data_IF_664026973503
#
_entry.id   IF_664026973503
#
_cell.length_a   1.000
_cell.length_b   1.000
_cell.length_c   1.000
_cell.angle_alpha   90.00
_cell.angle_beta   90.00
_cell.angle_gamma   90.00
#
_symmetry.space_group_name_H-M   'P 1'
#
loop_
_entity.id
_entity.type
_entity.pdbx_description
1 polymer ?
#
# COMPACT_ATOMS: atom_id res chain seq x y z
N UNK A 1 -76.99 -29.24 -33.45
CA UNK A 1 -77.48 -28.05 -33.61
C UNK A 1 -77.08 -27.90 -32.14
N UNK A 2 -76.65 -26.15 -32.08
CA UNK A 2 -76.37 -25.95 -30.53
C UNK A 2 -75.74 -26.51 -29.52
N UNK A 3 -74.44 -25.91 -29.23
CA UNK A 3 -73.89 -24.67 -29.07
C UNK A 3 -73.38 -24.32 -27.80
N UNK A 4 -72.32 -23.90 -27.15
CA UNK A 4 -72.05 -22.75 -26.30
C UNK A 4 -70.38 -22.98 -26.36
N UNK A 5 -70.19 -21.52 -25.85
CA UNK A 5 -68.41 -21.46 -25.53
C UNK A 5 -68.03 -21.26 -24.64
N UNK A 6 -66.49 -20.83 -24.26
CA UNK A 6 -65.70 -20.72 -23.23
C UNK A 6 -65.21 -21.53 -21.90
N UNK A 7 -63.96 -21.63 -21.65
CA UNK A 7 -63.33 -20.78 -21.18
C UNK A 7 -61.61 -20.75 -21.35
N UNK A 8 -60.88 -20.48 -21.08
CA UNK A 8 -59.30 -20.64 -20.60
C UNK A 8 -59.35 -20.69 -19.13
N UNK A 9 -58.58 -21.42 -18.87
CA UNK A 9 -58.21 -21.20 -17.53
C UNK A 9 -56.61 -21.22 -17.16
N UNK A 10 -55.98 -20.12 -16.93
CA UNK A 10 -54.55 -19.80 -16.23
C UNK A 10 -53.87 -20.95 -15.63
N UNK A 11 -52.90 -21.44 -16.30
CA UNK A 11 -51.27 -21.81 -15.78
C UNK A 11 -50.87 -20.86 -14.26
N UNK A 12 -50.92 -21.48 -12.99
CA UNK A 12 -50.00 -20.99 -12.28
C UNK A 12 -48.79 -21.91 -12.00
N UNK A 13 -47.76 -22.09 -12.52
CA UNK A 13 -46.69 -22.76 -12.43
C UNK A 13 -45.82 -21.55 -11.58
N UNK A 14 -45.94 -21.54 -10.07
CA UNK A 14 -45.11 -20.39 -9.56
C UNK A 14 -43.26 -20.86 -9.56
N UNK A 15 -42.37 -20.18 -10.43
CA UNK A 15 -41.85 -20.20 -10.49
C UNK A 15 -40.90 -19.81 -9.13
N UNK A 16 -40.32 -20.93 -8.11
CA UNK A 16 -39.15 -20.18 -7.03
C UNK A 16 -38.23 -20.30 -7.60
N UNK A 17 -37.62 -18.51 -7.81
CA UNK A 17 -36.54 -17.97 -8.24
C UNK A 17 -35.64 -18.22 -7.01
N UNK A 18 -34.68 -19.23 -6.89
CA UNK A 18 -33.52 -19.70 -6.22
C UNK A 18 -32.54 -18.66 -7.02
N UNK A 19 -32.77 -17.10 -5.84
CA UNK A 19 -31.28 -16.37 -6.05
C UNK A 19 -30.18 -17.22 -5.80
N UNK A 20 -29.39 -17.43 -6.43
CA UNK A 20 -28.24 -17.68 -6.32
C UNK A 20 -27.14 -16.85 -5.53
N UNK A 21 -27.11 -16.53 -4.71
CA UNK A 21 -26.43 -16.32 -4.05
C UNK A 21 -25.14 -15.43 -4.44
N UNK A 22 -24.91 -14.32 -4.90
CA UNK A 22 -23.76 -13.78 -5.71
C UNK A 22 -22.95 -13.45 -4.57
N UNK A 23 -21.92 -14.50 -4.50
CA UNK A 23 -20.29 -14.46 -3.60
C UNK A 23 -19.83 -12.80 -4.64
N UNK A 24 -20.17 -11.52 -3.67
CA UNK A 24 -19.77 -10.63 -3.97
C UNK A 24 -18.13 -11.11 -3.40
N UNK A 25 -17.79 -11.21 -4.72
CA UNK A 25 -15.66 -11.20 -5.12
C UNK A 25 -15.46 -10.22 -3.81
N UNK A 26 -14.59 -10.11 -2.92
CA UNK A 26 -14.42 -8.90 -2.25
C UNK A 26 -13.64 -7.67 -3.58
N UNK A 27 -14.24 -6.98 -3.63
CA UNK A 27 -13.87 -5.68 -4.22
C UNK A 27 -12.11 -5.47 -3.49
N UNK A 28 -11.26 -6.51 -3.52
CA UNK A 28 -10.06 -5.88 -2.90
C UNK A 28 -9.70 -4.83 -3.74
N UNK A 29 -9.69 -3.34 -3.37
CA UNK A 29 -9.10 -2.65 -3.82
C UNK A 29 -7.18 -2.63 -3.88
N UNK A 30 -6.91 -2.11 -5.67
CA UNK A 30 -5.64 -3.10 -6.44
C UNK A 30 -4.62 -2.61 -5.50
N UNK A 31 -3.98 -3.79 -4.45
CA UNK A 31 -2.65 -3.69 -4.01
C UNK A 31 -1.83 -3.32 -5.25
N UNK A 32 -0.83 -1.72 -5.06
CA UNK A 32 -0.61 -1.14 -5.69
C UNK A 32 0.93 -1.68 -6.30
N UNK A 33 1.20 -2.45 -5.41
CA UNK A 33 2.72 -3.30 -5.20
C UNK A 33 2.90 -4.19 -3.37
N UNK A 34 2.80 -5.64 -4.07
CA UNK A 34 3.66 -6.56 -3.04
C UNK A 34 5.69 -6.95 -2.88
N UNK A 35 5.97 -6.94 -2.61
CA UNK A 35 7.43 -7.55 -2.34
C UNK A 35 8.13 -8.19 -1.19
N UNK A 36 8.89 -8.66 -1.21
CA UNK A 36 10.08 -8.96 -0.48
C UNK A 36 11.36 -7.94 0.03
N UNK A 37 11.66 -7.43 0.33
CA UNK A 37 12.91 -6.01 0.92
C UNK A 37 13.52 -6.44 1.66
N UNK A 38 15.01 -6.64 1.42
CA UNK A 38 15.73 -6.30 1.95
C UNK A 38 16.63 -4.98 2.16
N UNK A 39 16.98 -4.03 3.84
CA UNK A 39 18.04 -3.17 3.60
C UNK A 39 19.04 -3.45 3.24
N UNK A 40 19.47 -2.91 2.10
CA UNK A 40 20.75 -2.97 0.92
C UNK A 40 21.83 -2.07 1.53
N UNK A 41 21.67 -0.11 2.09
CA UNK A 41 22.59 0.69 1.88
C UNK A 41 21.58 1.37 2.91
N UNK A 42 22.70 2.38 3.17
CA UNK A 42 22.33 3.53 4.26
C UNK A 42 23.41 4.88 3.50
N UNK A 43 22.37 6.06 3.58
CA UNK A 43 23.02 6.32 2.41
C UNK A 43 22.83 8.13 3.33
N UNK A 44 23.88 9.27 3.24
CA UNK A 44 23.21 10.58 3.05
C UNK A 44 22.47 11.48 2.28
N UNK A 45 22.06 12.63 3.02
CA UNK A 45 21.46 13.70 2.14
C UNK A 45 22.05 14.06 0.79
N UNK A 46 23.50 14.18 1.06
CA UNK A 46 24.48 14.08 0.30
C UNK A 46 24.59 13.55 -1.33
N UNK A 47 23.87 11.87 -0.62
CA UNK A 47 23.92 10.99 -1.69
C UNK A 47 24.93 9.67 -1.55
N UNK A 48 25.81 10.48 -0.83
CA UNK A 48 26.89 8.62 -0.28
C UNK A 48 26.49 8.01 0.27
N UNK A 49 26.40 6.47 -0.65
CA UNK A 49 25.60 5.19 0.56
C UNK A 49 26.58 4.71 0.83
N UNK A 50 26.64 3.67 1.81
CA UNK A 50 27.81 2.43 2.32
C UNK A 50 26.39 1.34 2.12
N UNK A 51 27.10 -0.08 2.40
CA UNK A 51 26.38 -1.45 2.65
C UNK A 51 25.78 -1.18 3.76
N UNK A 52 25.20 -2.05 4.35
CA UNK A 52 24.66 -2.70 5.23
C UNK A 52 24.24 -3.98 5.59
N UNK A 53 25.07 -4.64 6.30
CA UNK A 53 24.59 -5.92 6.61
C UNK A 53 22.88 -6.42 6.44
N UNK A 54 22.66 -7.10 5.93
CA UNK A 54 21.11 -7.76 5.55
C UNK A 54 20.54 -7.78 6.99
N UNK A 55 19.73 -7.40 7.67
CA UNK A 55 19.07 -7.61 8.61
C UNK A 55 17.63 -8.68 8.81
N UNK A 56 17.62 -9.18 7.59
CA UNK A 56 16.78 -9.79 7.64
C UNK A 56 15.71 -9.41 5.77
N UNK A 57 14.87 -10.13 5.63
CA UNK A 57 13.66 -9.91 4.42
C UNK A 57 12.62 -9.05 5.56
N UNK A 58 11.95 -8.20 4.91
CA UNK A 58 10.80 -7.55 5.35
C UNK A 58 9.44 -7.45 4.13
N UNK A 59 8.48 -7.77 4.61
CA UNK A 59 7.51 -8.28 3.62
C UNK A 59 6.78 -6.40 3.41
N UNK A 60 6.91 -5.99 1.93
CA UNK A 60 6.44 -4.54 1.93
C UNK A 60 5.47 -4.45 0.91
N UNK A 61 3.87 -4.10 1.24
CA UNK A 61 2.70 -3.72 0.64
C UNK A 61 2.82 -2.10 0.65
N UNK A 62 2.33 -1.64 -0.71
CA UNK A 62 1.97 -0.74 -0.94
C UNK A 62 0.16 -0.30 -1.50
N UNK A 63 -0.64 0.17 -1.00
CA UNK A 63 -1.80 0.23 -0.76
C UNK A 63 -2.46 1.30 -1.04
N UNK A 64 -3.76 1.27 -1.45
CA UNK A 64 -4.09 2.98 -2.02
C UNK A 64 -4.08 4.00 -0.43
N UNK A 65 -4.45 3.23 0.23
CA UNK A 65 -4.24 3.42 1.59
C UNK A 65 -3.10 3.66 2.42
N UNK A 66 -1.86 3.55 2.16
CA UNK A 66 -0.51 3.82 2.62
C UNK A 66 0.55 2.89 2.50
N UNK A 67 1.04 2.32 3.28
CA UNK A 67 2.56 1.93 3.20
C UNK A 67 2.60 0.65 4.35
N UNK A 68 2.16 -0.64 4.21
CA UNK A 68 2.69 -1.54 5.25
C UNK A 68 3.66 -2.31 4.88
N UNK A 69 5.00 -2.09 6.20
CA UNK A 69 6.03 -3.06 5.88
C UNK A 69 5.69 -4.10 7.04
N UNK A 70 6.23 -5.30 6.97
CA UNK A 70 6.58 -6.26 8.00
C UNK A 70 7.46 -7.44 8.17
N UNK A 71 7.56 -8.08 9.46
CA UNK A 71 7.83 -9.58 9.24
C UNK A 71 6.88 -10.31 9.08
N UNK A 72 5.88 -9.81 9.95
CA UNK A 72 4.45 -10.33 9.51
C UNK A 72 3.24 -9.51 9.81
N UNK A 73 2.10 -9.70 9.18
CA UNK A 73 0.81 -8.78 9.58
C UNK A 73 0.52 -7.86 10.19
N UNK A 74 1.07 -8.14 11.80
CA UNK A 74 0.84 -7.79 13.39
C UNK A 74 1.93 -6.54 13.28
N UNK A 75 2.78 -6.38 12.94
CA UNK A 75 4.11 -5.61 13.03
C UNK A 75 4.42 -4.70 12.11
N UNK A 76 4.30 -3.15 12.21
CA UNK A 76 5.24 -2.01 11.44
C UNK A 76 3.60 -1.12 11.24
N UNK A 77 3.13 -0.16 12.09
CA UNK A 77 2.45 0.91 12.50
C UNK A 77 3.01 1.86 11.17
N UNK A 78 2.02 1.79 9.60
CA UNK A 78 1.71 2.43 8.91
C UNK A 78 3.28 3.46 8.35
N UNK A 79 3.70 3.17 7.04
CA UNK A 79 4.49 3.91 6.70
C UNK A 79 3.93 4.73 5.69
N UNK A 80 4.17 5.91 5.30
CA UNK A 80 3.31 6.16 4.25
C UNK A 80 4.18 6.60 2.80
N UNK A 81 3.91 5.97 1.82
CA UNK A 81 4.58 5.89 0.75
C UNK A 81 4.44 7.29 -0.02
N UNK A 82 5.41 7.75 -1.02
CA UNK A 82 5.11 8.75 -1.90
C UNK A 82 5.84 8.78 -3.61
N UNK A 83 5.45 9.27 -4.30
CA UNK A 83 6.25 9.25 -5.35
C UNK A 83 7.12 10.13 -5.45
N UNK A 84 7.28 11.61 -4.70
CA UNK A 84 8.85 12.03 -4.59
C UNK A 84 8.99 12.57 -2.97
N UNK A 85 10.15 13.27 -3.02
CA UNK A 85 10.65 13.35 -1.73
C UNK A 85 9.86 14.27 -1.09
N UNK A 86 9.52 15.68 -2.47
CA UNK A 86 8.99 16.96 -1.66
C UNK A 86 7.18 16.69 -1.14
N UNK A 87 6.51 15.63 -1.82
CA UNK A 87 5.55 14.66 -1.45
C UNK A 87 5.18 14.69 -0.03
N UNK A 88 6.44 14.12 0.25
CA UNK A 88 6.32 12.99 1.41
C UNK A 88 6.73 14.63 2.41
N UNK A 89 7.27 15.70 2.11
CA UNK A 89 7.44 16.95 3.08
C UNK A 89 6.44 17.73 3.30
N UNK A 90 5.32 17.95 2.45
CA UNK A 90 4.06 18.62 2.46
C UNK A 90 2.81 17.91 3.22
N UNK A 91 3.21 16.62 3.92
CA UNK A 91 1.96 16.25 4.32
C UNK A 91 1.18 16.82 5.79
N UNK A 92 0.01 16.97 6.43
CA UNK A 92 -0.25 17.39 7.27
C UNK A 92 0.20 17.43 8.67
N UNK A 93 0.28 18.64 9.59
CA UNK A 93 1.41 18.68 10.98
C UNK A 93 0.43 17.67 11.81
N UNK A 94 0.43 16.26 11.51
CA UNK A 94 0.12 15.19 12.87
C UNK A 94 0.96 15.88 13.73
N UNK A 95 0.25 14.97 14.93
CA UNK A 95 0.92 15.89 15.65
C UNK A 95 2.53 15.21 16.71
N UNK A 96 2.73 14.05 15.88
CA UNK A 96 3.80 13.09 16.03
C UNK A 96 5.34 13.36 15.47
N UNK A 97 6.49 13.88 16.26
CA UNK A 97 7.68 14.45 16.26
C UNK A 97 8.38 14.20 15.39
N UNK A 98 7.96 12.79 14.59
CA UNK A 98 8.67 11.99 13.85
C UNK A 98 8.10 10.95 12.93
N UNK A 99 8.12 11.57 11.80
CA UNK A 99 7.67 10.57 10.53
C UNK A 99 8.35 10.27 9.86
N UNK A 100 8.19 8.92 9.46
CA UNK A 100 8.83 8.36 8.58
C UNK A 100 7.67 8.09 7.33
N UNK A 101 8.53 7.82 6.07
CA UNK A 101 7.76 7.89 4.98
C UNK A 101 8.89 7.13 3.95
N UNK A 102 8.37 6.39 2.66
CA UNK A 102 9.25 5.83 1.68
C UNK A 102 8.52 6.50 0.18
N UNK A 103 10.04 6.63 -0.19
CA UNK A 103 10.02 7.40 -1.32
C UNK A 103 10.72 6.45 -2.68
N UNK A 104 9.93 6.28 -3.76
CA UNK A 104 10.44 5.46 -5.19
C UNK A 104 11.78 6.20 -5.61
N UNK A 105 12.70 4.68 -5.76
CA UNK A 105 13.97 5.21 -6.07
C UNK A 105 13.90 5.22 -8.22
N UNK A 106 14.77 5.66 -8.45
CA UNK A 106 14.61 4.92 -9.92
C UNK A 106 15.40 4.28 -10.26
N UNK A 107 14.75 3.27 -11.49
CA UNK A 107 14.74 1.53 -11.59
C UNK A 107 16.05 1.48 -12.59
N UNK A 108 17.41 1.62 -11.40
CA UNK A 108 18.66 1.05 -11.79
C UNK A 108 19.37 -0.35 -11.78
N UNK A 109 17.83 -1.47 -11.06
CA UNK A 109 18.10 -2.51 -10.93
C UNK A 109 17.23 -3.71 -11.42
N UNK A 110 17.26 -4.56 -11.37
CA UNK A 110 15.91 -5.78 -11.34
C UNK A 110 14.72 -5.86 -10.43
N UNK A 111 15.57 -5.19 -9.05
CA UNK A 111 14.88 -5.13 -8.07
C UNK A 111 14.27 -3.55 -8.04
N UNK A 112 12.97 -3.26 -7.40
CA UNK A 112 12.23 -1.90 -7.28
C UNK A 112 13.17 -1.46 -6.05
N UNK A 113 13.36 -0.26 -5.90
CA UNK A 113 14.21 0.18 -4.50
C UNK A 113 13.32 1.44 -3.98
N UNK A 114 13.78 1.40 -2.87
CA UNK A 114 12.56 2.55 -2.12
C UNK A 114 13.83 2.90 -1.31
N UNK A 115 14.06 4.47 -0.86
CA UNK A 115 14.58 5.04 0.75
C UNK A 115 13.31 5.40 1.44
N UNK A 116 13.44 5.05 2.42
CA UNK A 116 12.87 5.42 4.02
C UNK A 116 13.73 6.55 4.30
N UNK A 117 12.87 7.43 4.39
CA UNK A 117 13.33 8.66 5.31
C UNK A 117 12.55 9.04 6.24
N UNK A 118 13.15 9.87 7.38
CA UNK A 118 12.69 10.44 8.43
C UNK A 118 12.81 11.83 8.94
N UNK A 119 11.56 12.21 8.76
CA UNK A 119 11.73 13.92 9.59
C UNK A 119 11.55 13.86 10.81
N UNK A 120 11.80 14.51 11.40
CA UNK A 120 11.61 15.16 12.98
C UNK A 120 12.00 17.38 12.99
N UNK A 121 11.61 17.13 14.18
CA UNK A 121 11.19 18.42 14.35
C UNK A 121 12.84 19.04 14.23
N UNK A 122 13.24 20.40 14.32
CA UNK A 122 14.58 21.15 14.45
C UNK A 122 14.43 21.46 16.01
N UNK A 123 15.49 21.45 16.97
CA UNK A 123 14.93 21.92 18.05
C UNK A 123 14.66 22.74 18.79
N UNK A 124 15.46 23.86 18.01
CA UNK A 124 15.58 25.54 18.37
C UNK A 124 13.60 26.00 17.36
N UNK A 125 14.01 25.62 16.60
CA UNK A 125 12.89 26.09 15.41
C UNK A 125 11.37 25.53 15.71
N UNK A 126 11.18 24.17 15.58
CA UNK A 126 10.47 23.32 15.42
C UNK A 126 9.55 23.00 14.21
N UNK A 127 10.70 23.66 13.06
CA UNK A 127 10.75 23.33 11.38
C UNK A 127 10.96 22.03 11.73
N UNK A 128 9.86 21.24 10.38
CA UNK A 128 10.09 20.15 9.90
C UNK A 128 11.93 19.75 9.40
N UNK A 129 12.42 19.27 9.90
CA UNK A 129 13.87 18.48 9.09
C UNK A 129 13.96 17.45 8.22
N UNK A 130 14.58 16.82 7.69
CA UNK A 130 14.90 15.37 7.16
C UNK A 130 16.21 15.20 8.35
N UNK A 131 16.69 13.94 8.61
CA UNK A 131 17.76 13.63 8.90
C UNK A 131 18.34 13.60 7.83
N UNK A 132 19.83 13.95 8.09
CA UNK A 132 20.78 13.39 7.30
C UNK A 132 21.13 12.27 6.88
N UNK A 133 20.43 11.04 7.28
CA UNK A 133 20.63 9.78 7.12
C UNK A 133 19.35 9.23 6.64
N UNK A 134 19.50 8.52 4.91
CA UNK A 134 18.03 7.08 4.49
C UNK A 134 18.74 6.12 4.72
N UNK A 135 17.84 4.97 4.30
CA UNK A 135 18.15 3.29 4.50
C UNK A 135 17.65 3.28 2.76
N UNK A 136 17.88 2.44 2.13
CA UNK A 136 17.25 1.99 1.18
C UNK A 136 17.00 0.40 0.74
N UNK A 137 15.78 0.21 0.42
CA UNK A 137 15.40 -1.40 1.03
C UNK A 137 14.63 -1.94 -0.84
N UNK A 138 15.99 -2.52 -1.45
CA UNK A 138 15.83 -3.50 -2.46
C UNK A 138 14.71 -4.47 -2.10
N UNK A 139 13.84 -4.59 -3.59
CA UNK A 139 12.54 -5.47 -3.02
C UNK A 139 12.14 -6.16 -4.37
N UNK A 140 12.12 -7.29 -4.23
CA UNK A 140 11.74 -8.76 -5.28
C UNK A 140 10.39 -8.51 -5.57
N UNK A 141 10.03 -8.27 -6.37
CA UNK A 141 8.12 -8.55 -6.79
C UNK A 141 7.40 -10.12 -6.09
N UNK A 142 6.32 -9.85 -5.62
CA UNK A 142 5.80 -11.04 -5.43
C UNK A 142 4.37 -11.37 -6.59
#
# INVERSE_FOLDING_TARGET
>A
MSGNQTFISCATATLLATTAAHATLEETAPLIYRGLCQMTETCTDTGACGTTPSLGALLLEITPDGTRMGRDDADLAVIEHFATLAEGLLPPEVPDFRRTFLVDLPVDAPARRFAVHVQTRHPDTGAPVLRPQYFVLSCEAL
#
